data_IF_984405946337
#
_entry.id   IF_984405946337
#
_cell.length_a   1.000
_cell.length_b   1.000
_cell.length_c   1.000
_cell.angle_alpha   90.00
_cell.angle_beta   90.00
_cell.angle_gamma   90.00
#
_symmetry.space_group_name_H-M   'P 1'
#
loop_
_entity.id
_entity.type
_entity.pdbx_description
1 polymer ?
#
# COMPACT_ATOMS: atom_id res chain seq x y z
N UNK A 1 15.00 -7.43 -4.61
CA UNK A 1 13.53 -7.79 -5.64
C UNK A 1 13.05 -9.25 -4.59
N UNK A 2 13.58 -9.52 -3.58
CA UNK A 2 12.78 -10.70 -2.92
C UNK A 2 11.52 -10.68 -1.79
N UNK A 3 11.97 -9.40 -1.03
CA UNK A 3 10.93 -9.69 0.33
C UNK A 3 9.56 -9.07 -0.40
N UNK A 4 9.35 -7.89 -1.49
CA UNK A 4 8.26 -7.24 -2.32
C UNK A 4 7.21 -8.52 -2.89
N UNK A 5 7.83 -9.45 -3.71
CA UNK A 5 7.24 -10.57 -4.22
C UNK A 5 7.05 -11.57 -3.44
N UNK A 6 7.14 -12.01 -2.20
CA UNK A 6 6.96 -12.45 -1.45
C UNK A 6 5.14 -12.17 -0.55
N UNK A 7 4.94 -11.06 -0.65
CA UNK A 7 3.80 -10.49 0.02
C UNK A 7 3.24 -10.22 -1.00
N UNK A 8 3.43 -10.01 -2.37
CA UNK A 8 2.59 -9.73 -3.48
C UNK A 8 0.57 -10.28 -3.41
N UNK A 9 0.68 -11.45 -3.33
CA UNK A 9 -0.42 -11.77 -3.11
C UNK A 9 -1.10 -12.06 -1.89
N UNK A 10 -1.41 -12.89 -1.36
CA UNK A 10 -2.09 -13.52 0.13
C UNK A 10 -2.07 -12.28 1.43
N UNK A 11 -1.30 -11.41 1.56
CA UNK A 11 -0.83 -10.52 2.29
C UNK A 11 -2.00 -9.19 1.89
N UNK A 12 -1.38 -8.48 1.25
CA UNK A 12 -2.08 -7.36 0.44
C UNK A 12 -3.77 -7.32 0.41
N UNK A 13 -4.27 -8.02 -0.61
CA UNK A 13 -5.60 -8.23 -0.86
C UNK A 13 -6.23 -8.60 0.73
N UNK A 14 -6.10 -9.19 1.87
CA UNK A 14 -6.31 -9.52 3.47
C UNK A 14 -6.62 -8.35 3.80
N UNK A 15 -5.43 -6.84 3.64
CA UNK A 15 -5.21 -5.85 4.20
C UNK A 15 -5.88 -4.96 3.40
N UNK A 16 -6.50 -4.69 2.32
CA UNK A 16 -7.46 -3.99 1.64
C UNK A 16 -8.79 -4.14 2.09
N UNK A 17 -9.04 -5.49 2.47
CA UNK A 17 -10.62 -5.99 2.80
C UNK A 17 -10.81 -5.75 4.06
N UNK A 18 -10.08 -5.57 4.66
CA UNK A 18 -9.92 -4.86 6.15
C UNK A 18 -10.35 -3.76 6.38
N UNK A 19 -10.14 -2.77 5.68
CA UNK A 19 -9.73 -1.64 5.78
C UNK A 19 -10.55 -0.57 4.47
N UNK A 20 -11.17 -1.55 3.59
CA UNK A 20 -11.72 -0.91 2.40
C UNK A 20 -10.89 -0.07 1.82
N UNK A 21 -11.40 0.96 1.15
CA UNK A 21 -11.02 1.80 0.28
C UNK A 21 -9.67 2.14 0.61
N UNK A 22 -9.92 3.04 1.53
CA UNK A 22 -8.52 3.45 2.39
C UNK A 22 -7.03 2.78 2.74
N UNK A 23 -7.62 1.44 3.29
CA UNK A 23 -6.90 0.61 3.33
C UNK A 23 -6.13 -0.24 2.17
N UNK A 24 -6.73 0.04 0.92
CA UNK A 24 -6.24 -0.54 -0.45
C UNK A 24 -5.08 0.77 -0.83
N UNK A 25 -5.71 2.04 -0.75
CA UNK A 25 -4.72 3.13 -0.53
C UNK A 25 -3.73 3.54 -0.17
N UNK A 26 -3.49 2.30 1.21
CA UNK A 26 -2.57 2.43 2.21
C UNK A 26 -1.84 1.03 1.92
N UNK A 27 -2.15 0.16 1.33
CA UNK A 27 -0.91 -0.54 0.86
C UNK A 27 -0.43 -0.36 -0.53
N UNK A 28 -0.73 0.19 -1.72
CA UNK A 28 -0.49 1.09 -2.68
C UNK A 28 0.91 2.06 -2.29
N UNK A 29 0.07 2.60 -1.16
CA UNK A 29 1.18 3.61 -0.79
C UNK A 29 2.32 2.91 -0.37
N UNK A 30 2.38 1.81 0.65
CA UNK A 30 3.78 1.16 1.37
C UNK A 30 4.66 0.60 -0.09
N UNK A 31 3.60 -0.32 -0.61
CA UNK A 31 4.31 -0.76 -1.77
C UNK A 31 5.22 0.46 -2.51
N UNK A 32 4.67 1.01 -2.73
CA UNK A 32 5.48 2.46 -3.81
C UNK A 32 6.16 3.17 -2.76
N UNK A 33 6.31 3.66 -1.44
CA UNK A 33 7.16 4.30 -0.99
C UNK A 33 7.79 3.42 0.21
N UNK A 34 7.54 2.59 0.22
CA UNK A 34 8.87 1.52 1.01
C UNK A 34 9.06 0.28 0.72
N UNK A 35 8.51 -0.39 -0.48
CA UNK A 35 8.30 -1.68 -1.02
C UNK A 35 9.30 -1.63 -2.13
N UNK A 36 9.46 -0.83 -2.73
CA UNK A 36 10.36 -0.21 -3.88
C UNK A 36 9.77 -0.55 -5.00
N UNK A 37 8.35 -0.60 -5.41
CA UNK A 37 7.57 -1.48 -6.73
C UNK A 37 7.45 0.14 -7.48
N UNK A 38 7.16 -0.04 -8.69
CA UNK A 38 6.62 1.41 -9.51
C UNK A 38 5.12 1.06 -9.31
N UNK A 39 4.28 2.57 -9.48
CA UNK A 39 3.29 2.36 -9.31
C UNK A 39 2.63 1.66 -10.33
N UNK A 40 3.00 1.81 -11.75
CA UNK A 40 2.19 1.12 -12.83
C UNK A 40 2.63 -0.24 -12.53
N UNK A 41 3.09 -1.01 -12.08
CA UNK A 41 2.87 -2.25 -11.80
C UNK A 41 2.22 -2.86 -10.51
N UNK A 42 1.99 -1.80 -9.22
CA UNK A 42 1.02 -1.50 -8.04
C UNK A 42 -0.30 -1.78 -8.69
N UNK A 43 -0.75 -0.54 -9.43
CA UNK A 43 -1.90 -0.63 -10.40
C UNK A 43 -2.57 -1.66 -11.23
N UNK A 44 -1.74 -1.78 -12.01
CA UNK A 44 -1.78 -3.16 -12.61
C UNK A 44 -2.76 -4.25 -11.78
N UNK A 45 -1.52 -4.63 -10.72
CA UNK A 45 -2.12 -5.57 -9.78
C UNK A 45 -3.62 -5.35 -9.54
N UNK A 46 -3.75 -4.34 -8.61
CA UNK A 46 -5.31 -3.45 -7.96
C UNK A 46 -6.00 -3.85 -8.94
N UNK A 47 -5.85 -3.84 -10.61
CA UNK A 47 -7.13 -3.64 -11.51
C UNK A 47 -7.46 -2.28 -11.45
N UNK A 48 -6.51 -0.80 -11.23
CA UNK A 48 -7.32 0.02 -11.29
C UNK A 48 -6.42 0.85 -12.29
N UNK A 49 -6.64 2.23 -13.08
CA UNK A 49 -7.01 3.00 -13.52
C UNK A 49 -5.38 3.94 -12.87
N UNK A 50 -4.15 4.25 -13.78
CA UNK A 50 -2.90 4.79 -13.14
C UNK A 50 -3.32 6.17 -13.01
N UNK A 51 -4.23 7.03 -12.60
CA UNK A 51 -4.26 8.25 -12.70
C UNK A 51 -4.78 7.91 -11.02
N UNK A 52 -5.80 6.92 -11.51
CA UNK A 52 -6.44 6.50 -9.60
C UNK A 52 -5.60 5.79 -8.55
N UNK A 53 -4.99 5.31 -8.99
CA UNK A 53 -3.81 4.87 -8.24
C UNK A 53 -2.28 5.89 -7.43
N UNK A 54 -2.38 7.18 -8.73
CA UNK A 54 -1.51 8.01 -8.11
C UNK A 54 -2.01 9.09 -7.90
N UNK A 55 -3.33 9.36 -7.65
CA UNK A 55 -4.35 9.80 -6.75
C UNK A 55 -4.35 9.73 -5.48
N UNK A 56 -4.87 8.70 -5.03
CA UNK A 56 -4.92 7.37 -3.91
C UNK A 56 -3.67 7.54 -3.58
N UNK A 57 -2.83 7.50 -3.94
CA UNK A 57 -1.38 7.46 -2.81
C UNK A 57 -0.85 8.48 -2.63
N UNK A 58 -1.31 9.45 -3.46
CA UNK A 58 -0.81 11.16 -2.98
C UNK A 58 -2.22 11.19 -1.71
N UNK A 59 -2.75 11.21 -2.07
CA UNK A 59 -4.23 11.71 -0.78
C UNK A 59 -3.68 11.24 0.68
N UNK A 60 -3.32 9.32 0.13
CA UNK A 60 -3.08 8.46 1.41
C UNK A 60 -1.87 9.36 2.34
N UNK A 61 -1.26 9.73 1.56
CA UNK A 61 0.24 10.04 2.09
C UNK A 61 -0.06 11.21 2.42
N UNK A 62 -0.38 12.26 2.14
CA UNK A 62 -1.22 13.79 2.75
C UNK A 62 -2.11 13.00 4.22
N UNK A 63 -2.96 12.58 4.06
CA UNK A 63 -3.54 12.18 5.52
C UNK A 63 -2.82 11.31 6.33
N UNK A 64 -1.68 11.10 6.08
CA UNK A 64 -0.65 10.70 7.51
C UNK A 64 -0.38 11.57 8.35
N UNK A 65 -0.37 12.87 8.34
CA UNK A 65 0.00 13.99 9.50
C UNK A 65 -1.22 13.94 9.84
N UNK A 66 -3.02 14.11 9.86
CA UNK A 66 -3.69 14.68 10.86
C UNK A 66 -4.79 12.69 10.84
N UNK A 67 -3.98 11.63 10.17
CA UNK A 67 -5.04 10.54 10.81
C UNK A 67 -4.05 9.19 11.11
N UNK A 68 -3.83 9.28 12.66
CA UNK A 68 -3.12 8.11 13.50
C UNK A 68 -3.82 6.62 13.50
N UNK A 69 -4.79 5.98 12.50
CA UNK A 69 -5.22 5.19 12.30
C UNK A 69 -4.50 4.63 11.26
N UNK A 70 -4.48 5.62 10.26
CA UNK A 70 -3.45 5.30 9.03
C UNK A 70 -1.90 5.52 9.03
N UNK A 71 -1.75 6.01 9.84
CA UNK A 71 0.27 5.87 10.44
C UNK A 71 0.34 4.41 10.73
N UNK A 72 -0.28 4.39 12.07
CA UNK A 72 -0.18 2.97 12.99
C UNK A 72 -0.29 1.80 11.45
N UNK A 73 -1.23 2.03 10.57
CA UNK A 73 -1.19 1.08 9.68
C UNK A 73 0.18 0.69 8.72
N UNK A 74 0.57 1.79 8.35
CA UNK A 74 1.92 1.96 7.84
C UNK A 74 2.80 1.17 8.52
N UNK A 75 2.79 2.10 10.12
CA UNK A 75 3.82 0.75 10.81
C UNK A 75 3.84 -0.37 10.65
N UNK A 76 2.36 -0.85 10.71
CA UNK A 76 2.39 -2.56 10.55
C UNK A 76 2.89 -2.85 9.49
N UNK A 77 2.47 -2.42 8.16
CA UNK A 77 2.43 -3.21 7.36
C UNK A 77 4.19 -2.98 6.75
N UNK A 78 4.98 -1.77 7.40
CA UNK A 78 6.42 -1.87 7.26
C UNK A 78 7.03 -2.92 7.89
N UNK A 79 7.06 -2.61 9.16
CA UNK A 79 7.24 -3.94 10.31
C UNK A 79 6.78 -5.35 9.52
N UNK A 80 5.93 -5.82 8.94
CA UNK A 80 5.82 -7.09 7.93
C UNK A 80 6.81 -7.43 6.71
N UNK A 81 6.80 -5.73 6.03
CA UNK A 81 7.63 -5.78 4.79
C UNK A 81 9.14 -6.36 5.41
N UNK A 82 9.92 -5.79 6.54
CA UNK A 82 11.47 -5.46 6.72
C UNK A 82 11.22 -7.21 7.68
N UNK A 83 10.95 -8.03 7.83
CA UNK A 83 10.32 -9.37 8.55
C UNK A 83 11.12 -10.22 7.54
N UNK A 84 11.12 -10.26 6.36
CA UNK A 84 10.99 -11.12 5.09
C UNK A 84 12.27 -11.32 4.80
#
# INVERSE_FOLDING_TARGET
MRAAEKIRGGSWERWADRYGDWGRDGVMYVAVRHGGMRLAEVVREVGIEYQAGAQAVKRFGQALGSDPARRQFVGTLRREISNV
#
